data_IF_253688607047
#
_entry.id   IF_253688607047
#
_cell.length_a   1.000
_cell.length_b   1.000
_cell.length_c   1.000
_cell.angle_alpha   90.00
_cell.angle_beta   90.00
_cell.angle_gamma   90.00
#
_symmetry.space_group_name_H-M   'P 1'
#
loop_
_entity.id
_entity.type
_entity.pdbx_description
1 polymer ?
#
# COMPACT_ATOMS: atom_id res chain seq x y z
N UNK A 1 -17.82 -14.10 -29.88
CA UNK A 1 -16.68 -13.73 -28.81
C UNK A 1 -16.30 -14.62 -27.81
N UNK A 2 -14.61 -14.52 -27.77
CA UNK A 2 -14.62 -15.23 -26.68
C UNK A 2 -14.27 -14.45 -25.55
N UNK A 3 -14.93 -14.43 -24.34
CA UNK A 3 -14.95 -13.62 -23.14
C UNK A 3 -15.29 -14.32 -21.94
N UNK A 4 -14.40 -14.17 -21.01
CA UNK A 4 -14.06 -14.51 -19.48
C UNK A 4 -13.87 -13.70 -18.78
N UNK A 5 -14.35 -14.09 -17.51
CA UNK A 5 -13.94 -14.01 -16.02
C UNK A 5 -12.76 -14.62 -15.73
N UNK A 6 -11.82 -14.14 -15.29
CA UNK A 6 -10.33 -15.23 -14.86
C UNK A 6 -10.26 -14.87 -13.57
N UNK A 7 -9.49 -15.83 -12.73
CA UNK A 7 -8.76 -15.93 -11.43
C UNK A 7 -7.84 -16.93 -11.27
N UNK A 8 -6.73 -16.28 -10.92
CA UNK A 8 -5.51 -17.53 -10.50
C UNK A 8 -5.29 -17.74 -9.50
N UNK A 9 -4.81 -18.97 -8.79
CA UNK A 9 -3.88 -18.94 -7.55
C UNK A 9 -2.89 -19.31 -7.41
N UNK A 10 -2.07 -18.93 -6.46
CA UNK A 10 -0.43 -18.80 -6.80
C UNK A 10 -0.15 -19.07 -5.41
N UNK A 11 1.57 -20.22 -5.34
CA UNK A 11 1.82 -20.06 -4.17
C UNK A 11 2.39 -18.96 -3.60
N UNK A 12 2.13 -17.53 -3.88
CA UNK A 12 3.18 -16.94 -3.22
C UNK A 12 2.77 -15.13 -3.71
N UNK A 13 3.24 -14.64 -3.32
CA UNK A 13 3.10 -12.96 -3.65
C UNK A 13 3.54 -12.80 -5.41
N UNK A 14 3.95 -11.86 -5.56
CA UNK A 14 4.52 -11.51 -7.01
C UNK A 14 6.13 -11.69 -7.12
N UNK A 15 6.66 -11.36 -6.10
CA UNK A 15 8.13 -11.19 -5.51
C UNK A 15 8.76 -13.01 -5.23
N UNK A 16 7.65 -13.60 -4.49
CA UNK A 16 8.05 -15.00 -3.84
C UNK A 16 7.67 -15.96 -5.58
N UNK A 17 6.15 -15.60 -6.04
CA UNK A 17 5.56 -16.59 -6.81
C UNK A 17 6.28 -17.59 -7.62
N UNK A 18 6.08 -19.24 -7.85
CA UNK A 18 6.96 -19.90 -8.65
C UNK A 18 5.99 -20.58 -9.51
N UNK A 19 5.50 -20.56 -8.84
CA UNK A 19 3.87 -21.21 -9.59
C UNK A 19 2.58 -20.81 -9.10
N UNK A 20 1.81 -21.11 -10.50
CA UNK A 20 0.53 -20.80 -10.62
C UNK A 20 -0.26 -21.99 -10.19
N UNK A 21 -1.06 -22.48 -9.36
CA UNK A 21 -1.91 -23.65 -8.39
C UNK A 21 -3.17 -24.27 -9.55
N UNK A 22 -4.28 -22.71 -9.43
CA UNK A 22 -5.29 -22.87 -9.91
C UNK A 22 -5.50 -21.45 -11.27
N UNK A 23 -5.66 -22.02 -12.62
CA UNK A 23 -6.30 -21.06 -13.29
C UNK A 23 -8.10 -21.35 -13.81
N UNK A 24 -8.74 -20.19 -13.52
CA UNK A 24 -10.38 -20.64 -13.81
C UNK A 24 -10.48 -19.56 -15.01
N UNK A 25 -11.39 -19.84 -15.98
CA UNK A 25 -11.98 -18.87 -16.56
C UNK A 25 -13.44 -19.47 -16.71
N UNK A 26 -13.99 -18.13 -16.37
CA UNK A 26 -15.99 -18.45 -16.51
C UNK A 26 -16.44 -17.72 -17.76
N UNK A 27 -17.08 -18.32 -18.62
CA UNK A 27 -17.16 -17.83 -19.80
C UNK A 27 -18.37 -16.59 -19.24
N UNK A 28 -18.70 -15.40 -20.00
CA UNK A 28 -19.39 -14.63 -19.66
C UNK A 28 -20.69 -14.70 -20.48
N UNK A 29 -20.86 -15.63 -21.04
CA UNK A 29 -22.18 -15.26 -22.32
C UNK A 29 -22.55 -16.52 -21.50
N UNK A 30 -22.38 -17.97 -21.62
CA UNK A 30 -23.06 -19.29 -21.39
C UNK A 30 -22.79 -19.48 -20.03
N UNK A 31 -21.94 -19.01 -19.05
CA UNK A 31 -21.80 -19.22 -17.54
C UNK A 31 -20.84 -20.39 -17.39
N UNK A 32 -20.97 -21.06 -18.42
CA UNK A 32 -19.80 -22.44 -18.71
C UNK A 32 -17.85 -21.91 -17.73
N UNK A 33 -18.05 -22.78 -16.70
CA UNK A 33 -16.72 -22.80 -15.79
C UNK A 33 -15.92 -23.90 -16.36
N UNK A 34 -14.83 -23.41 -16.86
CA UNK A 34 -13.28 -23.97 -17.42
C UNK A 34 -12.14 -24.31 -16.11
N UNK A 35 -11.98 -25.05 -15.69
CA UNK A 35 -11.81 -24.95 -14.29
C UNK A 35 -10.14 -25.58 -14.94
N UNK A 36 -8.75 -25.12 -14.24
CA UNK A 36 -7.47 -25.48 -14.76
C UNK A 36 -6.47 -25.50 -13.57
N UNK A 37 -6.08 -27.10 -13.76
CA UNK A 37 -4.71 -26.83 -12.32
C UNK A 37 -3.70 -27.83 -13.16
N UNK A 38 -2.49 -28.28 -12.59
CA UNK A 38 -1.71 -29.00 -12.96
C UNK A 38 -1.68 -29.98 -11.80
N UNK A 39 -2.49 -30.11 -11.10
CA UNK A 39 -2.96 -31.29 -10.05
C UNK A 39 -3.90 -31.45 -9.90
N UNK A 40 -4.44 -32.85 -9.17
CA UNK A 40 -6.07 -33.44 -9.11
C UNK A 40 -6.24 -33.64 -10.24
N UNK A 41 -7.93 -33.76 -11.02
CA UNK A 41 -8.13 -34.16 -12.42
C UNK A 41 -8.97 -32.91 -12.95
N UNK A 42 -8.00 -32.28 -12.91
CA UNK A 42 -8.11 -30.72 -13.64
C UNK A 42 -7.62 -30.74 -14.85
N UNK A 43 -7.98 -29.84 -15.97
CA UNK A 43 -7.63 -29.83 -17.02
C UNK A 43 -5.97 -28.80 -16.64
N UNK A 44 -4.75 -29.41 -17.37
CA UNK A 44 -3.49 -28.51 -17.50
C UNK A 44 -3.74 -27.13 -17.22
N UNK A 45 -3.04 -25.98 -16.99
CA UNK A 45 -2.86 -24.90 -16.62
C UNK A 45 -2.86 -24.30 -18.36
N UNK A 46 -1.87 -25.11 -19.09
CA UNK A 46 -1.54 -25.05 -20.46
C UNK A 46 -2.73 -24.27 -21.50
N UNK A 47 -3.73 -25.24 -21.01
CA UNK A 47 -5.15 -25.53 -22.11
C UNK A 47 -5.78 -23.89 -21.60
N UNK A 48 -6.21 -23.71 -20.32
CA UNK A 48 -6.48 -22.06 -20.02
C UNK A 48 -6.09 -21.14 -20.53
N UNK A 49 -4.54 -20.99 -20.41
CA UNK A 49 -3.81 -19.87 -21.10
C UNK A 49 -4.09 -20.04 -22.69
N UNK A 50 -4.23 -21.15 -23.08
CA UNK A 50 -4.70 -21.22 -24.50
C UNK A 50 -5.72 -20.56 -25.28
N UNK A 51 -6.28 -20.79 -24.45
CA UNK A 51 -7.86 -19.77 -24.61
C UNK A 51 -7.89 -18.54 -24.27
N UNK A 52 -6.98 -18.00 -23.10
CA UNK A 52 -7.06 -16.60 -22.78
C UNK A 52 -6.18 -15.51 -23.53
N UNK A 53 -4.68 -16.18 -24.14
CA UNK A 53 -4.00 -15.90 -25.78
C UNK A 53 -5.57 -15.21 -27.10
N UNK A 54 -6.50 -16.44 -26.72
CA UNK A 54 -7.31 -16.22 -28.12
C UNK A 54 -8.86 -15.11 -27.28
N UNK A 55 -8.97 -14.70 -26.27
CA UNK A 55 -9.86 -14.50 -25.38
C UNK A 55 -10.19 -12.48 -26.28
N UNK A 56 -11.39 -12.22 -27.19
CA UNK A 56 -11.66 -11.23 -27.05
C UNK A 56 -11.79 -9.85 -26.07
N UNK A 57 -12.18 -10.31 -24.87
CA UNK A 57 -12.29 -9.93 -23.51
C UNK A 57 -12.22 -10.72 -22.07
N UNK A 58 -11.01 -9.90 -21.59
CA UNK A 58 -10.52 -10.83 -20.47
C UNK A 58 -11.10 -9.65 -18.71
N UNK A 59 -12.06 -10.28 -18.53
CA UNK A 59 -12.16 -9.53 -17.03
C UNK A 59 -11.84 -10.67 -15.63
N UNK A 60 -11.16 -9.48 -14.55
CA UNK A 60 -10.31 -9.96 -13.50
C UNK A 60 -10.78 -9.08 -12.63
N UNK A 61 -10.04 -8.88 -11.20
CA UNK A 61 -10.21 -8.60 -9.99
C UNK A 61 -8.70 -8.40 -10.04
N UNK A 62 -8.22 -7.21 -9.89
CA UNK A 62 -6.76 -6.26 -9.60
C UNK A 62 -5.98 -7.48 -11.11
N UNK A 63 -6.48 -7.89 -12.12
CA UNK A 63 -5.92 -8.58 -12.41
C UNK A 63 -4.77 -7.80 -14.06
N UNK A 64 -4.45 -7.04 -13.74
CA UNK A 64 -3.62 -5.91 -13.95
C UNK A 64 -2.16 -6.31 -13.34
N UNK A 65 -2.38 -5.68 -12.20
CA UNK A 65 -1.73 -6.07 -11.15
C UNK A 65 -0.81 -7.22 -10.32
N UNK A 66 -2.03 -8.26 -10.91
CA UNK A 66 -1.35 -9.51 -10.26
C UNK A 66 -0.84 -10.44 -11.40
N UNK A 67 -2.49 -10.90 -11.76
CA UNK A 67 -2.85 -12.34 -12.35
C UNK A 67 -2.01 -12.35 -13.44
N UNK A 68 -2.20 -11.16 -14.30
CA UNK A 68 -1.30 -10.83 -15.56
C UNK A 68 0.15 -11.30 -15.22
N UNK A 69 0.96 -10.52 -14.11
CA UNK A 69 1.93 -10.54 -13.87
C UNK A 69 2.36 -11.72 -13.32
N UNK A 70 1.95 -12.61 -12.75
CA UNK A 70 2.04 -14.05 -12.38
C UNK A 70 1.98 -15.22 -13.15
N UNK A 71 0.90 -15.09 -14.21
CA UNK A 71 0.89 -15.95 -15.48
C UNK A 71 2.30 -15.73 -15.87
N UNK A 72 2.63 -14.40 -15.96
CA UNK A 72 3.84 -13.60 -17.34
C UNK A 72 4.96 -14.37 -16.95
N UNK A 73 4.89 -14.55 -15.19
CA UNK A 73 6.35 -14.79 -14.55
C UNK A 73 6.24 -16.07 -14.06
N UNK A 74 5.16 -17.41 -14.69
CA UNK A 74 5.42 -18.84 -14.62
C UNK A 74 5.49 -19.05 -15.79
N UNK A 75 4.94 -18.68 -16.66
CA UNK A 75 4.54 -18.81 -18.56
C UNK A 75 4.96 -17.86 -18.99
N UNK A 76 6.70 -17.81 -18.81
CA UNK A 76 6.88 -16.28 -19.79
C UNK A 76 6.87 -16.33 -21.46
N UNK A 77 5.69 -17.11 -21.87
CA UNK A 77 5.71 -17.46 -23.98
C UNK A 77 4.33 -16.94 -23.60
N UNK A 78 3.73 -16.69 -22.73
CA UNK A 78 2.15 -16.57 -22.70
C UNK A 78 1.84 -14.89 -23.28
N UNK A 79 1.23 -14.52 -24.15
CA UNK A 79 0.92 -13.49 -24.37
C UNK A 79 -0.62 -12.98 -24.97
N UNK A 80 -1.02 -12.06 -23.82
CA UNK A 80 -2.82 -11.76 -24.72
C UNK A 80 -2.45 -11.14 -26.12
N UNK A 81 -3.61 -11.96 -26.86
CA UNK A 81 -3.46 -11.47 -28.09
C UNK A 81 -3.46 -9.36 -27.98
N UNK A 82 -2.65 -8.45 -29.32
CA UNK A 82 -3.34 -7.08 -29.00
C UNK A 82 -4.89 -6.53 -29.15
N UNK A 83 -5.39 -7.26 -29.45
CA UNK A 83 -6.81 -6.65 -29.39
C UNK A 83 -7.86 -7.46 -28.36
N UNK A 84 -7.34 -7.58 -27.40
CA UNK A 84 -7.79 -8.32 -26.53
C UNK A 84 -8.32 -7.24 -25.66
N UNK A 85 -9.95 -6.44 -25.03
CA UNK A 85 -9.75 -5.81 -24.04
C UNK A 85 -9.63 -6.59 -22.59
N UNK A 86 -8.60 -5.73 -22.07
CA UNK A 86 -8.54 -6.19 -20.68
C UNK A 86 -9.43 -5.12 -19.50
N UNK A 87 -10.41 -6.31 -18.63
CA UNK A 87 -11.57 -5.15 -17.77
C UNK A 87 -11.23 -5.37 -16.54
N UNK A 88 -10.57 -4.82 -15.65
CA UNK A 88 -10.24 -4.72 -13.81
C UNK A 88 -11.11 -4.44 -13.66
N UNK A 89 -11.90 -5.36 -13.06
CA UNK A 89 -13.07 -4.48 -12.07
C UNK A 89 -12.60 -3.92 -10.31
N UNK A 90 -11.61 -4.08 -10.00
CA UNK A 90 -10.91 -3.27 -9.22
C UNK A 90 -10.76 -2.08 -9.55
N UNK A 91 -10.19 -1.37 -10.98
CA UNK A 91 -10.21 -0.23 -11.45
C UNK A 91 -11.14 0.62 -11.27
N UNK A 92 -12.38 -0.17 -12.07
CA UNK A 92 -13.38 0.33 -12.37
C UNK A 92 -14.42 0.40 -11.40
N UNK A 93 -14.18 -0.08 -10.10
CA UNK A 93 -14.92 -0.39 -8.84
C UNK A 93 -14.20 0.93 -8.16
N UNK A 94 -13.05 1.10 -8.29
CA UNK A 94 -12.30 2.90 -7.86
C UNK A 94 -12.78 4.06 -8.85
N UNK A 95 -13.04 3.80 -9.90
CA UNK A 95 -13.28 5.17 -10.73
C UNK A 95 -15.15 5.19 -10.34
N UNK A 96 -16.00 4.22 -10.68
CA UNK A 96 -17.32 4.47 -10.28
C UNK A 96 -17.37 4.91 -8.67
N UNK A 97 -17.13 4.90 -7.89
CA UNK A 97 -17.07 4.61 -6.38
C UNK A 97 -15.77 5.22 -5.33
N UNK A 98 -15.53 6.27 -6.15
CA UNK A 98 -14.20 6.98 -5.12
C UNK A 98 -14.11 7.68 -3.86
N UNK A 99 -15.52 7.34 -3.26
CA UNK A 99 -16.16 7.50 -2.32
C UNK A 99 -16.67 6.15 -1.43
N UNK A 100 -16.38 5.22 -1.32
CA UNK A 100 -16.89 3.83 -1.54
C UNK A 100 -17.34 3.52 -0.06
N UNK A 101 -16.82 4.64 1.32
CA UNK A 101 -17.34 4.24 2.50
C UNK A 101 -18.66 4.99 2.39
N UNK A 102 -19.20 6.24 1.92
CA UNK A 102 -20.22 7.05 1.97
C UNK A 102 -21.11 5.91 0.75
N UNK A 103 -21.15 5.83 -0.38
CA UNK A 103 -21.42 4.56 -0.88
C UNK A 103 -21.98 3.64 -0.06
N UNK A 104 -21.72 2.59 1.09
CA UNK A 104 -21.97 1.79 1.81
C UNK A 104 -22.68 2.40 2.88
N UNK A 105 -22.64 3.58 3.57
CA UNK A 105 -22.90 4.41 4.33
C UNK A 105 -24.90 4.18 3.82
N UNK A 106 -24.80 4.57 2.79
CA UNK A 106 -26.42 4.89 2.16
C UNK A 106 -27.11 4.05 1.54
N UNK A 107 -26.11 2.84 0.42
CA UNK A 107 -26.65 1.95 0.03
C UNK A 107 -26.71 0.43 0.26
N UNK A 108 -25.42 0.00 1.12
CA UNK A 108 -25.10 -1.33 1.50
C UNK A 108 -24.66 -1.69 2.88
N UNK A 109 -26.03 -0.74 3.78
CA UNK A 109 -25.95 -0.82 5.20
C UNK A 109 -25.84 -1.84 5.84
N UNK A 110 -26.13 -3.23 5.43
CA UNK A 110 -26.22 -4.57 5.87
C UNK A 110 -24.81 -4.84 5.70
N UNK A 111 -23.46 -4.03 5.15
CA UNK A 111 -22.51 -4.81 5.04
C UNK A 111 -21.20 -4.58 6.35
N UNK A 112 -20.42 -5.55 6.05
CA UNK A 112 -19.86 -5.61 7.51
C UNK A 112 -18.81 -4.83 7.69
N UNK A 113 -18.57 -4.11 8.94
CA UNK A 113 -17.87 -3.34 8.89
C UNK A 113 -16.18 -3.63 8.84
N UNK A 114 -15.97 -4.55 8.61
CA UNK A 114 -14.53 -4.77 8.35
C UNK A 114 -14.20 -4.97 6.59
N UNK A 115 -15.54 -4.81 6.12
CA UNK A 115 -15.18 -4.04 4.36
C UNK A 115 -15.82 -3.23 4.03
N UNK A 116 -16.58 -2.14 5.32
CA UNK A 116 -16.62 -1.10 4.65
C UNK A 116 -15.60 -0.07 3.84
N UNK A 117 -16.10 0.67 2.62
CA UNK A 117 -15.29 1.59 1.76
C UNK A 117 -13.75 0.52 1.27
N UNK A 118 -14.15 -0.53 1.36
CA UNK A 118 -13.17 -1.64 0.60
C UNK A 118 -13.53 -2.20 -0.59
N UNK A 119 -12.69 -1.96 -1.96
CA UNK A 119 -12.66 -2.28 -3.30
C UNK A 119 -12.36 -4.02 -3.34
N UNK A 120 -12.32 -4.50 -2.88
CA UNK A 120 -11.69 -5.95 -2.44
C UNK A 120 -12.91 -6.86 -3.12
N UNK A 121 -12.82 -8.14 -4.03
CA UNK A 121 -13.40 -8.68 -4.27
C UNK A 121 -15.21 -9.53 -3.25
N UNK A 122 -14.11 -9.82 -2.39
CA UNK A 122 -15.12 -10.11 -0.83
C UNK A 122 -15.63 -9.14 -0.42
N UNK A 123 -15.17 -7.68 -0.71
CA UNK A 123 -16.64 -6.70 -0.25
C UNK A 123 -17.55 -6.37 -1.14
N UNK A 124 -17.20 -6.51 -2.28
CA UNK A 124 -18.34 -7.30 -3.47
C UNK A 124 -18.83 -8.13 -3.08
N UNK A 125 -18.67 -8.78 -3.31
CA UNK A 125 -19.33 -10.49 -3.14
C UNK A 125 -20.44 -9.85 -1.95
N UNK A 126 -20.37 -9.19 -0.85
CA UNK A 126 -21.12 -9.00 0.54
C UNK A 126 -22.26 -7.65 -0.37
N UNK A 127 -21.56 -7.04 -0.97
CA UNK A 127 -22.92 -6.05 -1.51
C UNK A 127 -23.99 -6.42 -2.25
N UNK A 128 -23.38 -7.77 -3.11
CA UNK A 128 -24.26 -8.17 -4.36
C UNK A 128 -24.58 -8.91 -3.95
N UNK A 129 -24.74 -9.50 -2.31
CA UNK A 129 -25.13 -10.78 -1.86
C UNK A 129 -25.07 -12.29 -2.78
N UNK A 130 -23.54 -12.25 -3.07
CA UNK A 130 -22.62 -13.34 -3.69
C UNK A 130 -22.27 -13.60 -2.68
N UNK A 131 -22.10 -15.23 -1.98
CA UNK A 131 -21.31 -15.49 -0.71
C UNK A 131 -19.98 -15.75 -1.76
N UNK A 132 -19.11 -15.09 -0.76
CA UNK A 132 -17.60 -15.42 -0.90
C UNK A 132 -17.17 -16.69 0.01
N UNK A 133 -16.34 -17.68 -0.30
CA UNK A 133 -15.62 -18.75 0.19
C UNK A 133 -14.39 -18.21 1.06
N UNK A 134 -14.52 -18.57 2.51
CA UNK A 134 -13.56 -18.26 3.16
C UNK A 134 -12.69 -19.19 3.55
N UNK A 135 -11.48 -19.29 2.57
CA UNK A 135 -10.62 -20.58 2.45
C UNK A 135 -9.53 -20.18 3.36
N UNK A 136 -8.98 -18.77 3.75
CA UNK A 136 -7.88 -19.40 5.09
C UNK A 136 -8.74 -19.38 6.45
N UNK A 137 -9.92 -19.32 6.44
CA UNK A 137 -10.23 -19.51 7.59
C UNK A 137 -10.79 -21.15 8.14
N UNK A 138 -10.96 -21.78 7.20
CA UNK A 138 -11.36 -23.51 7.22
C UNK A 138 -9.86 -24.37 7.92
N UNK A 139 -8.60 -23.42 7.22
CA UNK A 139 -7.39 -24.31 7.25
C UNK A 139 -6.93 -23.67 8.18
N UNK A 140 -6.90 -22.88 9.31
CA UNK A 140 -6.48 -22.15 10.33
C UNK A 140 -6.48 -23.23 11.66
N UNK A 141 -7.53 -24.06 11.54
CA UNK A 141 -7.74 -24.90 12.66
C UNK A 141 -6.77 -26.39 13.10
N UNK A 142 -5.98 -26.79 11.83
CA UNK A 142 -5.01 -27.74 12.29
C UNK A 142 -3.64 -27.28 12.88
N UNK A 143 -3.27 -27.75 13.69
CA UNK A 143 -1.83 -27.48 14.52
C UNK A 143 -1.28 -28.21 13.76
N UNK A 144 0.13 -27.60 13.30
CA UNK A 144 1.30 -27.88 12.26
C UNK A 144 2.11 -26.46 12.40
N UNK A 145 3.80 -26.89 12.49
CA UNK A 145 4.25 -25.80 11.68
C UNK A 145 3.71 -24.49 10.21
N UNK A 146 3.94 -23.48 10.81
CA UNK A 146 2.73 -22.33 10.07
C UNK A 146 3.31 -22.60 8.46
N UNK A 147 3.23 -23.46 7.83
CA UNK A 147 2.83 -23.50 6.23
C UNK A 147 2.02 -22.51 5.75
N UNK A 148 2.19 -21.31 4.80
CA UNK A 148 1.38 -20.98 4.12
C UNK A 148 0.06 -21.99 3.61
N UNK A 149 -1.46 -21.69 3.99
CA UNK A 149 -2.25 -22.16 3.12
C UNK A 149 -1.93 -22.50 1.28
N UNK A 150 -1.53 -20.89 1.34
CA UNK A 150 -0.88 -20.79 -0.22
C UNK A 150 0.39 -22.02 -1.32
N UNK A 151 0.67 -22.55 -0.09
CA UNK A 151 2.47 -23.26 -0.40
C UNK A 151 2.09 -24.81 -1.30
N UNK A 152 0.71 -24.83 -0.87
CA UNK A 152 0.39 -26.10 -2.36
C UNK A 152 -1.00 -26.03 -2.51
N UNK A 153 -1.47 -26.58 -3.86
CA UNK A 153 -2.49 -26.60 -4.16
C UNK A 153 -2.99 -27.81 -3.34
N UNK A 154 -4.60 -27.04 -3.31
CA UNK A 154 -5.51 -28.15 -2.91
C UNK A 154 -7.09 -27.87 -3.33
N UNK A 155 -7.79 -28.95 -3.51
CA UNK A 155 -9.62 -28.87 -3.78
C UNK A 155 -10.16 -27.32 -3.75
N UNK A 156 -10.14 -27.20 -2.31
CA UNK A 156 -10.44 -26.16 -1.83
C UNK A 156 -9.94 -25.05 -2.28
N UNK A 157 -9.11 -25.12 -2.73
CA UNK A 157 -8.51 -23.44 -3.33
C UNK A 157 -8.84 -23.56 -4.72
N UNK A 158 -9.26 -24.63 -5.48
CA UNK A 158 -9.69 -24.95 -6.63
C UNK A 158 -10.91 -24.19 -6.55
N UNK A 159 -11.78 -24.81 -5.92
CA UNK A 159 -13.01 -24.64 -5.63
C UNK A 159 -13.01 -22.91 -5.18
N UNK A 160 -12.50 -22.13 -4.37
CA UNK A 160 -12.28 -20.91 -4.23
C UNK A 160 -12.18 -19.92 -5.15
N UNK A 161 -11.00 -20.20 -6.28
CA UNK A 161 -10.39 -19.68 -7.69
C UNK A 161 -12.22 -19.76 -8.15
N UNK A 162 -13.19 -20.82 -8.39
CA UNK A 162 -13.65 -20.69 -9.15
C UNK A 162 -15.08 -19.81 -8.64
N UNK A 163 -15.32 -19.71 -7.42
CA UNK A 163 -16.02 -18.59 -6.91
C UNK A 163 -15.40 -17.27 -6.98
N UNK A 164 -14.63 -17.07 -7.39
CA UNK A 164 -13.68 -15.70 -7.30
C UNK A 164 -14.21 -15.23 -8.90
N UNK A 165 -14.48 -16.60 -9.60
CA UNK A 165 -14.98 -15.83 -11.15
C UNK A 165 -16.25 -15.67 -11.24
N UNK A 166 -17.05 -16.20 -10.60
CA UNK A 166 -18.34 -16.18 -10.29
C UNK A 166 -18.68 -14.71 -9.78
N UNK A 167 -18.00 -14.26 -8.63
CA UNK A 167 -18.29 -13.07 -7.67
C UNK A 167 -17.76 -11.75 -9.18
N UNK A 168 -16.34 -12.14 -9.65
CA UNK A 168 -16.03 -11.42 -10.51
C UNK A 168 -16.95 -11.25 -11.78
N UNK A 169 -17.80 -12.02 -12.37
CA UNK A 169 -18.51 -12.45 -13.56
C UNK A 169 -19.99 -11.33 -12.98
N UNK A 170 -20.12 -11.36 -11.53
CA UNK A 170 -21.65 -10.95 -11.07
C UNK A 170 -21.19 -9.51 -11.44
N UNK A 171 -20.15 -9.21 -10.32
CA UNK A 171 -19.71 -7.43 -9.77
C UNK A 171 -19.48 -6.61 -11.63
N UNK A 172 -18.59 -7.69 -12.16
CA UNK A 172 -18.61 -6.37 -13.96
C UNK A 172 -20.01 -6.56 -14.65
N UNK A 173 -21.26 -7.08 -14.24
CA UNK A 173 -22.05 -7.78 -14.95
C UNK A 173 -23.06 -6.51 -14.24
N UNK A 174 -22.93 -6.19 -12.85
CA UNK A 174 -23.51 -4.98 -12.64
C UNK A 174 -23.05 -3.70 -12.80
N UNK A 175 -21.45 -3.93 -13.18
CA UNK A 175 -21.08 -2.60 -13.72
C UNK A 175 -21.10 -2.26 -15.33
N UNK A 176 -21.74 -3.04 -15.86
CA UNK A 176 -22.33 -2.82 -17.61
C UNK A 176 -23.55 -1.96 -17.09
N UNK A 177 -24.86 -2.15 -15.50
CA UNK A 177 -25.00 -1.04 -15.60
C UNK A 177 -25.72 0.05 -15.14
N UNK A 178 -24.08 0.31 -14.83
CA UNK A 178 -23.80 2.14 -14.05
C UNK A 178 -23.78 2.51 -15.64
N UNK A 179 -23.97 4.19 -15.35
CA UNK A 179 -23.45 4.80 -16.40
C UNK A 179 -22.26 5.54 -15.81
N UNK A 180 -21.11 4.92 -16.87
CA UNK A 180 -19.66 4.79 -17.17
C UNK A 180 -19.11 5.36 -18.53
N UNK A 181 -18.45 6.67 -18.89
CA UNK A 181 -18.07 6.68 -20.15
C UNK A 181 -16.33 5.76 -20.07
N UNK A 182 -16.81 4.49 -21.27
CA UNK A 182 -15.71 3.82 -21.38
C UNK A 182 -14.35 4.75 -21.68
N UNK A 183 -14.37 5.36 -21.91
CA UNK A 183 -13.12 6.14 -21.94
C UNK A 183 -12.22 6.45 -20.61
N UNK A 184 -12.76 6.86 -19.35
CA UNK A 184 -12.45 7.08 -17.70
C UNK A 184 -11.85 5.26 -17.58
N UNK A 185 -12.77 4.56 -17.57
CA UNK A 185 -11.85 3.58 -17.39
C UNK A 185 -10.58 2.92 -18.31
N UNK A 186 -11.08 3.14 -19.78
CA UNK A 186 -9.98 2.36 -20.36
C UNK A 186 -8.18 3.27 -19.97
N UNK A 187 -8.94 4.43 -19.72
CA UNK A 187 -7.79 5.76 -19.52
C UNK A 187 -7.03 4.74 -18.21
N UNK A 188 -7.63 4.43 -17.34
CA UNK A 188 -7.19 4.11 -16.32
C UNK A 188 -6.52 2.69 -16.67
N UNK A 189 -6.78 1.94 -16.95
CA UNK A 189 -6.15 0.66 -17.34
C UNK A 189 -4.84 0.74 -17.81
N UNK A 190 -4.93 1.62 -18.82
CA UNK A 190 -3.57 2.07 -19.29
C UNK A 190 -2.71 2.32 -18.40
N UNK A 191 -3.14 3.09 -17.50
CA UNK A 191 -2.31 3.90 -16.95
C UNK A 191 -1.71 2.97 -15.70
N UNK A 192 -3.09 2.05 -15.44
CA UNK A 192 -2.43 1.01 -14.44
C UNK A 192 -1.18 0.05 -14.65
N UNK A 193 -1.83 -0.26 -16.30
CA UNK A 193 -0.49 -1.28 -16.95
C UNK A 193 1.09 -0.48 -17.04
N UNK A 194 0.76 1.05 -17.53
CA UNK A 194 2.09 1.42 -16.98
C UNK A 194 2.91 1.60 -15.60
N UNK A 195 1.98 1.68 -14.51
CA UNK A 195 2.49 1.41 -13.15
C UNK A 195 2.72 0.57 -12.92
N UNK A 196 2.65 -0.52 -13.54
CA UNK A 196 2.90 -1.95 -13.66
C UNK A 196 4.81 -2.33 -14.25
N UNK A 197 4.39 -1.75 -15.06
CA UNK A 197 5.98 -1.58 -15.64
C UNK A 197 6.99 -0.93 -14.97
N UNK A 198 6.50 -0.02 -14.64
CA UNK A 198 7.53 0.87 -13.48
C UNK A 198 7.94 0.52 -12.37
N UNK A 199 5.98 -0.76 -11.65
CA UNK A 199 7.14 -1.46 -10.20
C UNK A 199 8.41 -2.73 -11.09
N UNK A 200 8.13 -3.36 -12.16
CA UNK A 200 8.37 -4.04 -12.19
C UNK A 200 10.01 -3.99 -12.57
N UNK A 201 10.13 -2.52 -13.05
CA UNK A 201 11.61 -1.91 -13.50
C UNK A 201 12.03 -1.71 -12.52
N UNK A 202 11.67 -0.84 -11.40
CA UNK A 202 12.30 -0.94 -9.61
C UNK A 202 13.00 0.78 -10.30
N UNK A 203 13.11 1.31 -9.17
CA UNK A 203 13.76 2.44 -9.14
C UNK A 203 15.57 2.37 -8.56
N UNK A 204 16.77 2.54 -9.08
CA UNK A 204 17.71 1.85 -8.80
C UNK A 204 18.25 2.37 -7.40
N UNK A 205 18.79 2.05 -6.22
CA UNK A 205 19.01 2.67 -5.25
C UNK A 205 20.14 2.39 -4.49
N UNK A 206 21.02 3.85 -4.22
CA UNK A 206 22.33 3.44 -3.94
C UNK A 206 22.39 3.28 -2.46
N UNK A 207 22.49 1.74 -2.32
CA UNK A 207 22.56 1.61 -0.73
C UNK A 207 24.00 2.04 0.06
N UNK A 208 24.68 1.95 -0.25
CA UNK A 208 25.80 1.96 0.47
C UNK A 208 26.21 3.48 1.29
N UNK A 209 25.50 4.68 -0.19
CA UNK A 209 25.42 6.02 0.44
C UNK A 209 24.15 6.20 1.39
N UNK A 210 23.25 5.15 1.19
CA UNK A 210 22.22 5.22 2.03
C UNK A 210 22.38 4.58 3.85
N UNK A 211 23.50 3.55 3.96
CA UNK A 211 24.15 3.22 5.08
C UNK A 211 25.09 4.45 5.56
N UNK A 212 25.78 5.21 4.41
CA UNK A 212 26.62 6.10 5.29
C UNK A 212 25.57 6.83 6.14
N UNK A 213 24.44 8.03 5.31
CA UNK A 213 23.82 9.25 5.42
C UNK A 213 23.17 8.44 6.97
N UNK A 214 22.66 6.97 7.19
CA UNK A 214 21.91 6.18 8.39
C UNK A 214 23.20 6.32 8.86
N UNK A 215 24.32 6.12 9.13
CA UNK A 215 25.10 6.57 10.22
C UNK A 215 25.10 8.01 10.76
N UNK A 216 25.56 9.15 9.37
CA UNK A 216 25.45 10.49 10.00
C UNK A 216 24.40 10.77 10.80
N UNK A 217 23.11 10.58 10.26
CA UNK A 217 21.69 10.49 11.06
C UNK A 217 22.12 10.33 12.31
N UNK A 218 21.89 9.08 12.41
CA UNK A 218 22.44 8.29 13.98
C UNK A 218 23.34 8.81 14.97
N UNK A 219 24.18 9.31 14.30
CA UNK A 219 25.31 10.11 15.01
C UNK A 219 24.68 11.61 15.61
N UNK A 220 23.98 11.91 14.61
CA UNK A 220 23.47 13.30 14.84
C UNK A 220 22.24 13.14 16.11
N UNK A 221 21.28 12.14 15.89
CA UNK A 221 20.21 11.90 16.68
C UNK A 221 20.76 11.70 17.93
N UNK A 222 21.95 10.98 18.16
CA UNK A 222 22.52 11.03 19.48
C UNK A 222 22.51 12.03 20.56
N UNK A 223 23.89 12.80 19.48
CA UNK A 223 24.17 13.87 20.11
C UNK A 223 22.61 14.85 20.63
N UNK A 224 21.89 15.20 19.72
CA UNK A 224 20.54 15.42 20.47
C UNK A 224 19.72 14.84 21.43
N UNK A 225 19.74 13.83 21.39
CA UNK A 225 19.43 12.89 22.59
C UNK A 225 20.01 13.31 23.84
N UNK A 226 21.17 13.16 23.94
CA UNK A 226 21.86 13.57 25.36
C UNK A 226 21.82 15.35 25.73
N UNK A 227 22.08 15.94 24.41
CA UNK A 227 21.68 17.06 24.93
C UNK A 227 20.19 17.07 25.82
N UNK A 228 19.39 16.97 24.94
CA UNK A 228 17.91 16.85 25.52
C UNK A 228 17.56 16.27 26.40
N UNK A 229 18.59 15.07 27.22
CA UNK A 229 18.31 14.57 28.70
C UNK A 229 19.11 15.66 29.90
N UNK A 230 20.14 16.13 29.27
CA UNK A 230 20.60 17.18 30.37
C UNK A 230 19.90 18.13 30.87
N UNK A 231 18.78 19.00 29.39
CA UNK A 231 17.80 19.54 29.48
C UNK A 231 16.73 19.40 30.35
N UNK A 232 15.95 18.50 30.07
CA UNK A 232 14.87 17.46 30.50
C UNK A 232 15.29 16.02 31.48
N UNK A 233 15.50 16.55 32.85
CA UNK A 233 15.93 15.21 33.52
C UNK A 233 15.13 13.98 34.00
N UNK A 234 15.18 13.39 34.06
CA UNK A 234 14.24 11.97 34.45
C UNK A 234 13.80 12.46 35.68
N UNK A 235 12.29 12.03 35.77
CA UNK A 235 10.95 12.16 36.54
C UNK A 235 11.39 10.66 37.06
N UNK A 236 10.95 10.95 38.58
CA UNK A 236 11.22 10.59 39.20
C UNK A 236 9.69 10.52 40.00
N UNK A 237 8.99 9.45 39.90
CA UNK A 237 7.65 8.67 40.26
C UNK A 237 7.20 8.19 41.57
N UNK A 238 7.08 8.59 42.50
CA UNK A 238 6.70 7.64 43.73
C UNK A 238 5.91 6.52 43.57
N UNK A 239 5.87 5.50 43.60
CA UNK A 239 4.48 4.48 43.77
C UNK A 239 4.43 4.17 44.97
N UNK A 240 2.99 3.79 44.91
CA UNK A 240 2.35 3.33 46.21
C UNK A 240 1.87 1.67 45.52
N UNK A 241 1.43 0.90 46.22
CA UNK A 241 0.89 0.06 46.00
C UNK A 241 -0.75 0.01 46.27
N UNK A 242 -1.52 0.28 45.18
CA UNK A 242 -2.97 0.27 45.45
C UNK A 242 -3.51 -1.05 46.58
N UNK A 243 -3.15 -2.10 46.65
CA UNK A 243 -3.88 -3.37 47.17
C UNK A 243 -3.21 -3.48 48.90
N UNK A 244 -1.68 -2.51 48.94
CA UNK A 244 -1.55 -2.60 50.40
C UNK A 244 -0.51 -1.36 51.10
N UNK A 245 -0.73 -0.21 50.08
CA UNK A 245 -0.48 0.93 50.68
C UNK A 245 0.50 1.09 51.24
N UNK A 246 1.37 -0.32 50.76
CA UNK A 246 3.04 0.06 50.67
C UNK A 246 3.81 0.74 49.73
N UNK A 247 4.76 1.90 49.93
CA UNK A 247 6.33 2.55 49.11
C UNK A 247 6.91 0.99 48.36
N UNK A 248 6.77 1.24 47.00
CA UNK A 248 7.30 0.65 46.01
C UNK A 248 8.73 1.22 45.38
N UNK A 249 9.27 0.62 44.79
CA UNK A 249 10.38 0.72 44.07
C UNK A 249 10.13 2.24 43.52
N UNK A 250 10.61 3.29 43.61
CA UNK A 250 10.36 4.40 42.71
C UNK A 250 10.48 4.24 41.27
N UNK A 251 9.95 4.46 40.13
CA UNK A 251 9.71 4.44 39.00
C UNK A 251 10.80 5.72 37.99
N UNK A 252 11.81 5.86 37.50
CA UNK A 252 13.14 6.97 36.83
C UNK A 252 12.07 6.95 35.27
N UNK A 253 11.32 7.84 35.15
CA UNK A 253 11.23 7.74 33.78
C UNK A 253 12.13 8.70 33.17
N UNK A 254 13.05 8.27 31.67
CA UNK A 254 13.57 8.64 31.18
C UNK A 254 13.03 9.85 30.06
N UNK A 255 13.14 10.90 29.88
CA UNK A 255 12.38 11.59 29.10
C UNK A 255 12.88 11.42 27.64
N UNK A 256 11.50 10.91 26.57
CA UNK A 256 11.81 10.20 24.85
C UNK A 256 11.36 11.51 24.18
N UNK A 257 11.93 11.97 23.42
CA UNK A 257 12.21 12.95 22.71
C UNK A 257 11.46 12.78 21.73
N UNK A 258 10.93 11.55 21.42
CA UNK A 258 10.41 10.84 20.15
C UNK A 258 8.13 10.79 20.34
N UNK A 259 8.14 11.04 21.70
CA UNK A 259 6.73 11.18 22.52
C UNK A 259 6.41 12.04 22.29
N UNK A 260 5.43 12.37 21.70
CA UNK A 260 5.00 13.54 21.64
C UNK A 260 4.30 14.17 22.72
N UNK A 261 3.40 13.24 23.34
CA UNK A 261 2.93 13.39 24.66
C UNK A 261 3.99 14.32 26.28
N UNK A 262 5.13 13.61 26.24
CA UNK A 262 6.09 13.90 26.72
C UNK A 262 6.76 14.63 26.38
N UNK A 263 7.09 15.53 25.31
CA UNK A 263 7.58 16.56 24.40
C UNK A 263 6.37 17.99 24.91
N UNK A 264 5.30 17.40 24.84
CA UNK A 264 4.36 18.64 25.25
C UNK A 264 4.32 18.98 26.63
N UNK A 265 4.53 18.22 27.65
CA UNK A 265 4.11 18.22 28.95
C UNK A 265 5.54 18.87 29.13
N UNK A 266 6.96 18.39 28.86
CA UNK A 266 8.41 19.04 29.32
C UNK A 266 8.20 20.12 29.01
N UNK A 267 7.98 21.15 27.52
CA UNK A 267 7.78 22.07 27.33
C UNK A 267 6.56 23.09 27.72
N UNK A 268 5.12 22.28 28.41
CA UNK A 268 4.51 23.14 29.26
C UNK A 268 5.27 23.09 31.20
N UNK A 269 6.01 22.55 31.20
CA UNK A 269 6.92 22.49 32.64
C UNK A 269 7.45 23.40 32.28
N UNK A 270 8.39 23.35 31.48
CA UNK A 270 10.00 24.57 31.39
C UNK A 270 9.14 25.87 30.71
N UNK A 271 7.66 26.61 29.85
CA UNK A 271 7.65 27.22 29.25
C UNK A 271 5.86 27.52 29.61
N UNK A 272 5.55 27.45 30.95
CA UNK A 272 4.02 27.53 30.86
C UNK A 272 2.94 28.23 30.13
N UNK A 273 3.76 29.46 29.64
CA UNK A 273 2.87 30.53 28.51
C UNK A 273 2.75 29.71 26.97
N UNK A 274 3.21 28.28 27.23
CA UNK A 274 2.95 27.26 25.64
C UNK A 274 1.79 26.90 25.65
N UNK A 275 0.85 27.21 25.23
CA UNK A 275 -0.39 26.45 24.64
C UNK A 275 -0.22 25.52 23.04
N UNK A 276 -0.48 24.28 23.20
CA UNK A 276 -1.11 23.05 22.09
C UNK A 276 -2.54 23.00 21.93
N UNK A 277 -2.62 23.37 20.33
CA UNK A 277 -3.92 22.79 19.92
C UNK A 277 -4.13 21.16 20.10
N UNK A 278 -5.37 20.43 20.06
CA UNK A 278 -5.96 19.31 20.23
C UNK A 278 -6.07 18.95 18.74
N UNK A 279 -5.83 17.45 18.55
CA UNK A 279 -6.16 16.69 16.88
C UNK A 279 -7.56 16.86 17.29
N UNK A 280 -8.52 16.50 16.09
CA UNK A 280 -9.56 15.67 16.51
C UNK A 280 -10.05 14.77 17.10
N UNK A 281 -9.31 14.01 17.54
CA UNK A 281 -9.26 12.85 18.42
C UNK A 281 -8.50 12.87 20.03
N UNK A 282 -8.24 14.33 20.03
CA UNK A 282 -8.23 14.93 21.85
C UNK A 282 -6.94 14.52 21.81
N UNK A 283 -5.95 14.61 20.28
CA UNK A 283 -4.35 14.12 21.00
C UNK A 283 -3.85 15.59 20.97
N UNK A 284 -2.67 15.81 21.58
CA UNK A 284 -2.02 17.34 21.58
C UNK A 284 -1.35 17.20 20.39
N UNK A 285 -1.65 18.24 19.55
CA UNK A 285 -0.67 18.60 18.46
C UNK A 285 0.66 18.92 18.39
N UNK A 286 2.01 17.86 18.24
CA UNK A 286 3.11 18.91 18.50
C UNK A 286 3.67 18.23 17.22
N UNK A 287 3.79 18.55 16.16
CA UNK A 287 4.31 18.41 14.74
C UNK A 287 5.58 19.41 14.91
N UNK A 288 6.31 19.12 13.53
CA UNK A 288 7.50 19.66 12.71
C UNK A 288 7.20 21.13 13.15
N UNK A 289 5.86 21.74 12.55
CA UNK A 289 5.91 22.91 12.19
C UNK A 289 5.50 23.78 13.53
N UNK A 290 4.91 22.98 14.36
CA UNK A 290 4.88 23.32 15.97
C UNK A 290 6.19 24.02 16.50
N UNK A 291 6.72 22.91 16.48
CA UNK A 291 8.29 22.90 17.26
C UNK A 291 9.38 24.12 16.60
N UNK A 292 9.35 23.85 15.00
CA UNK A 292 9.61 25.40 14.32
C UNK A 292 9.12 26.55 14.29
N UNK A 293 7.93 26.85 14.57
CA UNK A 293 7.50 27.71 14.96
C UNK A 293 7.99 28.50 16.84
N UNK A 294 8.14 27.44 17.54
CA UNK A 294 8.33 27.60 19.09
C UNK A 294 9.66 27.62 18.77
N UNK A 295 10.51 26.84 17.94
CA UNK A 295 12.01 27.00 18.09
C UNK A 295 12.53 28.36 18.24
N UNK A 296 11.70 29.31 17.20
CA UNK A 296 12.33 30.71 17.06
C UNK A 296 12.66 31.37 18.11
N UNK A 297 11.49 31.13 19.45
CA UNK A 297 11.73 31.51 21.05
C UNK A 297 12.29 30.78 21.74
N UNK A 298 12.32 29.47 21.69
CA UNK A 298 12.31 28.47 22.69
C UNK A 298 13.42 27.52 21.98
N UNK A 299 15.42 27.43 22.30
CA UNK A 299 16.16 26.45 21.55
C UNK A 299 15.97 25.13 22.31
N UNK A 300 15.03 24.39 22.77
CA UNK A 300 15.25 22.86 23.26
C UNK A 300 14.29 22.75 22.27
N UNK A 301 13.23 23.72 22.13
CA UNK A 301 11.97 22.97 20.67
C UNK A 301 12.88 23.00 19.16
N UNK A 302 14.16 23.65 19.03
CA UNK A 302 14.82 23.52 17.93
C UNK A 302 15.10 22.52 17.82
N UNK A 303 15.75 21.91 18.94
CA UNK A 303 16.19 20.37 19.29
C UNK A 303 15.26 19.87 18.80
N UNK A 304 13.97 19.41 19.53
CA UNK A 304 12.85 18.53 19.46
C UNK A 304 13.03 18.71 18.18
N UNK A 305 12.47 19.64 17.38
CA UNK A 305 11.59 19.55 15.79
C UNK A 305 13.25 18.69 15.12
N UNK A 306 14.55 18.77 15.16
CA UNK A 306 15.79 18.41 14.62
C UNK A 306 15.80 16.73 14.91
N UNK A 307 15.65 16.56 16.33
CA UNK A 307 15.39 15.26 16.51
C UNK A 307 14.05 14.49 15.84
N UNK A 308 12.92 15.12 15.64
CA UNK A 308 11.85 14.58 15.07
C UNK A 308 12.00 14.24 13.68
N UNK A 309 12.51 15.27 12.59
CA UNK A 309 13.11 15.19 11.63
C UNK A 309 14.15 14.15 11.03
N UNK A 310 15.30 14.20 11.88
CA UNK A 310 16.08 12.68 11.83
C UNK A 310 15.57 11.29 12.27
N UNK A 311 14.64 11.02 13.07
CA UNK A 311 13.47 10.23 13.40
C UNK A 311 13.03 9.82 12.02
N UNK A 312 12.41 10.84 11.27
CA UNK A 312 11.42 10.63 9.87
C UNK A 312 12.13 10.36 8.96
N UNK A 313 13.29 10.46 8.87
CA UNK A 313 14.57 10.31 7.76
C UNK A 313 14.87 9.19 7.96
N UNK A 314 15.56 8.49 9.55
CA UNK A 314 15.80 7.46 9.79
C UNK A 314 14.80 6.47 9.50
N UNK A 315 13.34 6.63 9.73
CA UNK A 315 12.10 5.43 9.86
C UNK A 315 12.17 5.46 8.38
N UNK A 316 12.52 6.73 7.04
CA UNK A 316 12.02 6.04 5.88
C UNK A 316 13.48 5.68 5.09
N UNK A 317 14.55 5.68 5.43
CA UNK A 317 15.65 4.88 4.85
C UNK A 317 16.22 3.81 5.88
N UNK A 318 15.98 3.50 7.21
CA UNK A 318 16.55 2.11 7.56
C UNK A 318 15.59 1.87 8.90
N UNK A 319 14.78 2.51 9.53
CA UNK A 319 14.30 1.88 10.63
C UNK A 319 12.41 1.62 10.33
N UNK A 320 11.99 2.54 9.86
CA UNK A 320 10.81 1.94 9.57
C UNK A 320 10.07 0.55 9.31
N UNK A 321 9.56 0.56 8.73
CA UNK A 321 8.23 -1.32 8.47
C UNK A 321 8.39 -0.70 6.83
N UNK A 322 8.43 -0.01 6.21
CA UNK A 322 8.64 0.59 4.90
C UNK A 322 9.49 1.19 4.39
N UNK A 323 11.07 0.98 5.24
CA UNK A 323 12.00 1.91 4.77
C UNK A 323 13.04 1.48 3.32
N UNK A 324 13.41 2.25 2.85
CA UNK A 324 13.91 2.01 1.43
C UNK A 324 15.36 0.84 1.53
N UNK A 325 15.76 0.69 2.46
CA UNK A 325 16.88 -0.26 2.58
C UNK A 325 16.50 -1.85 3.55
N UNK A 326 15.18 -1.85 3.26
CA UNK A 326 14.33 -3.19 3.49
C UNK A 326 13.95 -3.06 1.75
N UNK A 327 13.18 -2.24 1.31
CA UNK A 327 12.47 -2.72 0.20
C UNK A 327 13.80 -2.90 -1.06
N UNK A 328 14.72 -2.63 -1.27
CA UNK A 328 15.57 -2.10 -1.93
C UNK A 328 16.10 -3.90 -2.11
N UNK A 329 15.89 -5.14 -1.10
CA UNK A 329 16.82 -6.10 -0.88
C UNK A 329 15.57 -7.52 -0.95
N UNK A 330 14.04 -6.65 -1.75
CA UNK A 330 12.97 -7.35 -1.83
C UNK A 330 13.35 -8.56 -2.99
N UNK A 331 13.67 -7.78 -3.69
CA UNK A 331 13.96 -8.70 -5.63
C UNK A 331 15.53 -8.85 -5.63
N UNK A 332 16.24 -8.59 -4.84
CA UNK A 332 18.20 -8.74 -5.01
C UNK A 332 18.94 -8.32 -6.22
N UNK A 333 18.12 -7.07 -6.37
CA UNK A 333 18.47 -6.29 -7.43
C UNK A 333 19.34 -4.84 -6.86
N UNK A 334 19.09 -4.75 -5.55
CA UNK A 334 19.86 -3.13 -5.43
C UNK A 334 18.32 -2.26 -6.15
N UNK A 335 17.20 -2.15 -6.42
CA UNK A 335 15.66 -1.56 -6.50
C UNK A 335 14.85 -1.33 -5.88
N UNK A 336 14.59 -0.31 -5.56
CA UNK A 336 13.06 0.09 -5.30
C UNK A 336 12.57 0.10 -5.82
N UNK A 337 10.99 -0.91 -5.49
CA UNK A 337 9.81 -1.40 -6.41
C UNK A 337 8.20 -1.15 -5.93
N UNK A 338 8.30 0.28 -5.78
CA UNK A 338 7.61 1.18 -5.19
C UNK A 338 6.22 0.45 -6.01
N UNK A 339 5.11 -0.02 -5.28
CA UNK A 339 3.61 0.25 -5.85
C UNK A 339 2.78 1.73 -5.72
N UNK A 340 2.75 1.86 -7.13
CA UNK A 340 1.31 2.81 -7.55
C UNK A 340 0.19 2.34 -7.43
N UNK A 341 -0.74 2.86 -6.61
CA UNK A 341 -2.43 2.79 -6.62
C UNK A 341 -3.02 3.66 -7.76
N UNK A 342 -3.52 3.31 -8.65
CA UNK A 342 -4.15 4.22 -9.42
C UNK A 342 -5.82 4.23 -8.95
N UNK A 343 -6.08 5.85 -9.12
CA UNK A 343 -7.08 6.13 -8.92
C UNK A 343 -8.23 5.83 -7.59
N UNK A 344 -6.76 6.20 -6.22
CA UNK A 344 -7.23 5.25 -4.83
C UNK A 344 -7.36 6.59 -3.71
N UNK A 345 -7.37 7.49 -4.33
CA UNK A 345 -7.72 8.81 -3.43
C UNK A 345 -9.42 9.19 -3.90
N UNK A 346 -10.15 9.73 -2.88
CA UNK A 346 -11.28 10.66 -3.47
C UNK A 346 -11.12 11.20 -4.80
N UNK A 347 -9.99 12.50 -4.42
CA UNK A 347 -9.73 13.29 -5.55
C UNK A 347 -9.14 12.53 -6.78
N UNK A 348 -9.45 11.67 -7.17
CA UNK A 348 -8.69 10.91 -8.34
C UNK A 348 -6.92 10.45 -8.62
N UNK A 349 -6.65 10.79 -7.73
CA UNK A 349 -5.08 10.74 -7.31
C UNK A 349 -4.83 9.16 -6.76
N UNK A 350 -3.39 9.11 -7.47
CA UNK A 350 -3.11 7.73 -6.77
C UNK A 350 -2.27 7.91 -5.40
N UNK A 351 -2.52 6.72 -4.97
CA UNK A 351 -1.61 6.33 -3.51
C UNK A 351 -0.49 5.54 -3.71
N UNK A 352 0.56 5.59 -3.01
CA UNK A 352 2.17 5.06 -2.93
C UNK A 352 2.11 4.19 -1.74
N UNK A 353 3.16 3.17 -2.40
CA UNK A 353 3.09 2.50 -1.15
C UNK A 353 3.98 1.28 -1.25
N UNK A 354 4.72 0.43 -0.68
CA UNK A 354 5.73 -0.79 -0.34
C UNK A 354 7.06 -0.53 -1.14
N UNK A 355 7.99 1.08 -0.82
CA UNK A 355 7.48 1.99 -0.37
C UNK A 355 6.80 3.39 -1.03
N UNK A 356 6.49 4.55 0.36
CA UNK A 356 5.71 5.42 -0.54
C UNK A 356 7.16 6.37 -1.03
N UNK A 357 7.12 6.21 -2.41
CA UNK A 357 8.26 7.12 -3.13
C UNK A 357 7.70 8.54 -3.13
N UNK A 358 6.74 8.82 -3.97
CA UNK A 358 6.08 10.63 -3.40
C UNK A 358 6.32 11.18 -1.74
N UNK A 359 6.61 11.00 -0.84
CA UNK A 359 7.13 11.43 0.00
C UNK A 359 8.24 11.54 0.05
N UNK A 360 9.49 11.29 -0.47
CA UNK A 360 10.79 11.71 -0.74
C UNK A 360 10.95 13.07 -0.46
N UNK A 361 11.59 13.84 0.78
CA UNK A 361 11.81 15.00 0.80
C UNK A 361 12.43 15.85 -0.27
N UNK A 362 11.61 17.26 -0.65
CA UNK A 362 12.49 17.88 -1.21
C UNK A 362 13.86 18.44 -0.97
N UNK A 363 14.31 19.28 -2.45
CA UNK A 363 15.69 19.60 -1.83
C UNK A 363 15.62 20.27 -0.77
N UNK A 364 14.87 21.50 -1.05
CA UNK A 364 14.70 22.66 0.60
C UNK A 364 14.44 21.99 1.34
N UNK A 365 14.01 21.02 1.92
CA UNK A 365 13.97 20.17 3.26
C UNK A 365 15.32 19.45 3.84
N UNK A 366 15.26 19.38 5.46
CA UNK A 366 16.37 19.04 6.07
C UNK A 366 16.66 17.20 5.33
N UNK A 367 18.05 17.19 5.27
CA UNK A 367 18.38 16.05 4.56
C UNK A 367 17.27 15.75 3.34
N UNK A 368 16.94 16.49 2.42
CA UNK A 368 16.27 16.31 1.29
C UNK A 368 17.33 16.06 -0.23
N UNK A 369 17.96 16.84 0.07
CA UNK A 369 19.35 16.60 -1.29
C UNK A 369 20.12 14.92 -1.27
N UNK A 370 20.46 15.23 0.47
CA UNK A 370 20.98 13.88 0.12
C UNK A 370 19.90 12.39 0.48
N UNK A 371 18.78 12.55 0.77
CA UNK A 371 17.72 11.52 0.64
C UNK A 371 17.44 11.16 -1.13
N UNK A 372 17.43 12.52 -1.74
CA UNK A 372 16.80 12.04 -2.87
C UNK A 372 18.33 11.60 -3.84
N UNK A 373 19.25 11.98 -3.63
CA UNK A 373 20.68 11.26 -4.27
C UNK A 373 20.57 10.03 -3.97
N UNK A 374 19.98 9.43 -3.14
CA UNK A 374 19.87 7.42 -2.87
C UNK A 374 19.65 7.15 -4.29
N UNK A 375 18.60 7.87 -4.65
CA UNK A 375 17.75 7.60 -6.04
C UNK A 375 18.96 7.54 -7.12
N UNK A 376 19.30 6.60 -8.13
CA UNK A 376 19.73 7.23 -9.43
C UNK A 376 19.30 6.49 -10.77
N UNK A 377 20.29 6.74 -11.97
CA UNK A 377 19.80 6.18 -13.03
C UNK A 377 20.67 5.21 -13.27
N UNK A 378 19.85 4.32 -13.69
CA UNK A 378 21.35 3.12 -14.22
C UNK A 378 22.32 3.72 -14.77
N UNK A 379 23.76 2.86 -15.04
CA UNK A 379 24.94 3.24 -15.69
C UNK A 379 24.87 3.44 -17.28
N UNK A 380 24.87 4.82 -17.75
CA UNK A 380 24.93 5.13 -19.02
C UNK A 380 23.44 5.78 -19.39
N UNK A 381 22.68 5.81 -18.01
CA UNK A 381 21.30 6.24 -17.97
C UNK A 381 21.12 7.52 -17.46
N UNK A 382 20.14 8.84 -17.89
CA UNK A 382 19.88 9.82 -17.16
C UNK A 382 18.56 10.09 -16.76
N UNK A 383 18.05 10.47 -15.84
CA UNK A 383 16.75 10.80 -14.54
C UNK A 383 16.40 11.92 -15.75
N UNK A 384 15.20 12.48 -16.39
CA UNK A 384 14.39 13.26 -17.17
C UNK A 384 13.54 13.60 -15.94
N UNK A 385 13.11 14.70 -15.46
CA UNK A 385 11.86 15.39 -14.87
C UNK A 385 10.93 16.44 -15.93
N UNK A 386 9.77 15.78 -15.86
CA UNK A 386 8.98 16.47 -16.04
C UNK A 386 7.86 16.88 -15.47
N UNK A 387 7.42 18.41 -15.20
CA UNK A 387 6.12 18.17 -14.38
C UNK A 387 4.86 19.63 -15.20
N UNK A 388 4.03 19.21 -15.19
CA UNK A 388 3.11 20.37 -16.20
C UNK A 388 2.45 21.55 -14.94
N UNK A 389 2.71 22.64 -15.09
CA UNK A 389 2.76 23.63 -14.45
C UNK A 389 1.08 24.29 -14.23
N UNK A 390 0.70 24.25 -13.16
CA UNK A 390 -0.82 24.68 -12.92
C UNK A 390 -1.85 23.98 -13.16
N UNK A 391 -1.11 22.39 -13.22
CA UNK A 391 -2.35 21.42 -14.17
C UNK A 391 -3.67 21.43 -13.55
N UNK A 392 -3.93 21.74 -12.47
CA UNK A 392 -5.59 21.59 -12.08
C UNK A 392 -5.94 22.44 -12.16
N UNK A 393 -5.21 24.08 -12.68
CA UNK A 393 -6.11 25.01 -12.94
C UNK A 393 -6.14 25.08 -14.62
N UNK A 394 -5.54 24.85 -15.34
CA UNK A 394 -5.76 24.06 -16.79
C UNK A 394 -6.44 23.32 -16.96
N UNK A 395 -7.13 22.48 -16.22
CA UNK A 395 -8.23 21.24 -15.95
C UNK A 395 -9.28 21.75 -15.74
N UNK A 396 -9.30 22.67 -14.69
CA UNK A 396 -10.49 23.30 -14.23
C UNK A 396 -11.12 24.57 -15.66
N UNK A 397 -9.87 25.29 -16.08
CA UNK A 397 -10.45 26.33 -17.12
C UNK A 397 -10.81 25.35 -18.46
N UNK A 398 -10.23 24.51 -19.05
CA UNK A 398 -11.34 23.39 -19.96
C UNK A 398 -12.13 22.95 -19.69
N UNK A 399 -12.96 22.26 -18.67
CA UNK A 399 -14.02 22.00 -18.03
C UNK A 399 -14.99 23.42 -17.88
N UNK A 400 -14.32 24.36 -17.76
CA UNK A 400 -15.43 25.70 -17.76
C UNK A 400 -15.98 26.11 -19.17
N UNK A 401 -14.69 25.84 -19.80
CA UNK A 401 -14.82 26.07 -21.20
C UNK A 401 -16.12 25.07 -22.20
N UNK A 402 -16.06 23.64 -21.77
CA UNK A 402 -17.33 23.26 -22.14
C UNK A 402 -18.79 23.38 -21.62
#
# INVERSE_FOLDING_TARGET
MLRYACDIETNGLLHELDRVHSLVLRDLDTNEVISCSNEGNYLPVQFGLSLLEQADLIVGHNFINFDMRGIAKVYPTFKIKENCDIHDTLIISRVLSPEMETVDAQKYTHIDSKYKGRHSLAAWGERLGVEKIKFTETQTKKTGPKESVWERWSEEMQVYCEQDTLVTKVLYEYFQTQELDPRCFQLEHEFAAIMTMQEDFGFPFNERAAFALVNTLKARRSEIHDQLQEVFPPIVEERVSEKTGKKLKDRVVLFNPGSRQQTAQRLRERYPEISFSQTEKGNVKVDDEVLEKLGAKYPEAKLLAEYQTLNKRLGQIAEGKEAWLKHSRVFDDSRIHGTVITNACISGRCSHRRPNTAQIPSVGHPYGAECRALFVAPVGWLLCGSDASGLELRALGAWLAH
#
